data_IF_048610748034
#
_entry.id   IF_048610748034
#
_cell.length_a   1.000
_cell.length_b   1.000
_cell.length_c   1.000
_cell.angle_alpha   90.00
_cell.angle_beta   90.00
_cell.angle_gamma   90.00
#
_symmetry.space_group_name_H-M   'P 1'
#
loop_
_entity.id
_entity.type
_entity.pdbx_description
1 polymer ?
#
# COMPACT_ATOMS: atom_id res chain seq x y z
N UNK A 1 -39.50 43.47 69.36
CA UNK A 1 -39.33 44.48 69.33
C UNK A 1 -39.87 44.89 67.81
N UNK A 2 -40.82 45.74 67.04
CA UNK A 2 -40.53 46.73 65.86
C UNK A 2 -40.51 45.87 64.75
N UNK A 3 -41.31 46.01 63.82
CA UNK A 3 -42.17 47.07 63.15
C UNK A 3 -41.85 47.48 62.15
N UNK A 4 -42.21 47.63 60.95
CA UNK A 4 -42.77 48.66 60.35
C UNK A 4 -43.16 48.24 58.69
N UNK A 5 -44.58 48.32 58.16
CA UNK A 5 -45.58 48.09 57.16
C UNK A 5 -44.77 49.54 56.28
N UNK A 6 -44.40 49.11 54.75
CA UNK A 6 -44.97 50.48 54.08
C UNK A 6 -45.54 49.61 52.74
N UNK A 7 -46.44 49.79 52.23
CA UNK A 7 -47.38 49.58 51.36
C UNK A 7 -46.20 50.78 49.78
N UNK A 8 -46.73 50.18 49.23
CA UNK A 8 -46.58 51.02 47.60
C UNK A 8 -46.18 50.51 46.28
N UNK A 9 -47.88 50.44 45.59
CA UNK A 9 -48.27 51.15 44.48
C UNK A 9 -48.22 50.02 43.16
N UNK A 10 -48.88 49.98 42.70
CA UNK A 10 -48.41 48.81 41.13
C UNK A 10 -48.63 49.76 40.29
N UNK A 11 -47.43 49.23 39.40
CA UNK A 11 -46.96 49.90 38.28
C UNK A 11 -47.62 49.25 37.08
N UNK A 12 -48.55 49.68 36.63
CA UNK A 12 -48.58 49.29 35.15
C UNK A 12 -48.09 49.69 33.90
N UNK A 13 -47.17 49.81 33.59
CA UNK A 13 -45.93 49.52 32.35
C UNK A 13 -46.18 48.69 31.24
N UNK A 14 -46.90 49.67 30.18
CA UNK A 14 -47.38 49.27 28.95
C UNK A 14 -46.63 47.96 28.68
N UNK A 15 -47.17 47.56 27.46
CA UNK A 15 -46.78 46.41 26.82
C UNK A 15 -46.36 47.20 25.27
N UNK A 16 -45.41 47.04 25.00
CA UNK A 16 -44.38 46.91 23.90
C UNK A 16 -44.52 45.72 22.96
N UNK A 17 -45.65 45.15 22.44
CA UNK A 17 -45.20 44.33 21.51
C UNK A 17 -44.30 45.02 20.38
N UNK A 18 -43.37 44.07 20.31
CA UNK A 18 -42.25 44.46 19.04
C UNK A 18 -42.04 42.87 18.34
N UNK A 19 -42.99 42.07 17.68
CA UNK A 19 -42.80 41.83 16.79
C UNK A 19 -41.82 41.72 16.14
N UNK A 20 -40.89 41.38 16.30
CA UNK A 20 -39.33 41.11 15.32
C UNK A 20 -39.64 39.69 15.42
N UNK A 21 -39.81 39.24 14.47
CA UNK A 21 -39.79 37.58 14.01
C UNK A 21 -38.74 38.35 12.91
N UNK A 22 -37.66 38.37 13.55
CA UNK A 22 -36.69 38.15 12.64
C UNK A 22 -36.67 36.47 11.94
N UNK A 23 -37.43 36.10 11.13
CA UNK A 23 -37.13 34.89 9.99
C UNK A 23 -35.66 34.77 9.45
N UNK A 24 -34.82 33.94 10.72
CA UNK A 24 -33.31 33.24 10.18
C UNK A 24 -33.87 32.88 9.01
N UNK A 25 -33.61 32.79 8.08
CA UNK A 25 -33.91 32.31 6.31
C UNK A 25 -32.53 31.23 7.09
N UNK A 26 -32.99 30.26 7.82
CA UNK A 26 -31.95 28.85 7.54
C UNK A 26 -32.00 28.97 6.19
N UNK A 27 -31.78 29.07 5.71
CA UNK A 27 -31.24 28.13 4.26
C UNK A 27 -31.06 26.55 4.27
N UNK A 28 -31.49 25.75 4.42
CA UNK A 28 -31.28 24.61 4.63
C UNK A 28 -31.02 23.89 2.59
N UNK A 29 -29.94 23.95 2.64
CA UNK A 29 -29.85 23.42 1.09
C UNK A 29 -30.28 22.03 1.17
N UNK A 30 -31.56 22.37 0.01
CA UNK A 30 -32.13 20.82 -0.06
C UNK A 30 -31.32 20.04 -1.17
N UNK A 31 -29.98 19.46 -0.27
CA UNK A 31 -29.07 18.09 -0.79
C UNK A 31 -30.05 17.69 -1.06
N UNK A 32 -30.42 17.21 -1.95
CA UNK A 32 -31.02 15.72 -2.32
C UNK A 32 -29.63 14.96 -1.50
N UNK A 33 -30.25 13.92 -0.47
CA UNK A 33 -29.40 13.11 -0.07
C UNK A 33 -29.45 12.22 -1.18
N UNK A 34 -28.31 12.06 -2.02
CA UNK A 34 -27.91 11.03 -3.16
C UNK A 34 -27.86 9.34 -2.12
N UNK A 35 -29.11 8.71 -1.98
CA UNK A 35 -28.88 7.43 -1.48
C UNK A 35 -27.59 6.81 -2.12
N UNK A 36 -26.59 6.87 -1.32
CA UNK A 36 -25.63 6.17 -2.13
C UNK A 36 -26.14 4.51 -2.05
N UNK A 37 -26.13 3.65 -2.94
CA UNK A 37 -26.68 2.61 -3.32
C UNK A 37 -25.48 1.77 -2.86
N UNK A 38 -25.27 1.55 -1.63
CA UNK A 38 -24.31 0.39 -0.99
C UNK A 38 -23.79 -0.69 -2.10
N UNK A 39 -24.75 -1.10 -2.61
CA UNK A 39 -24.68 -2.20 -3.74
C UNK A 39 -23.49 -1.85 -4.59
N UNK A 40 -23.24 -0.20 -4.99
CA UNK A 40 -22.46 0.31 -6.32
C UNK A 40 -21.21 0.43 -5.57
N UNK A 41 -21.23 0.55 -4.22
CA UNK A 41 -19.26 -0.12 -3.64
C UNK A 41 -18.94 -0.82 -4.13
N UNK A 42 -17.93 -1.35 -4.93
CA UNK A 42 -17.46 -1.91 -5.73
C UNK A 42 -16.99 -2.47 -4.52
N UNK A 43 -17.00 -3.98 -4.39
CA UNK A 43 -15.99 -4.98 -3.42
C UNK A 43 -15.14 -5.31 -3.93
N UNK A 44 -14.44 -4.72 -4.66
CA UNK A 44 -13.21 -4.93 -5.73
C UNK A 44 -11.64 -5.41 -4.44
N UNK A 45 -12.31 -5.96 -3.13
CA UNK A 45 -11.19 -6.73 -2.33
C UNK A 45 -10.40 -7.80 -2.72
N UNK A 46 -10.39 -8.05 -3.90
CA UNK A 46 -9.37 -9.45 -4.31
C UNK A 46 -8.61 -8.35 -5.82
N UNK A 47 -7.00 -8.52 -5.98
CA UNK A 47 -6.00 -7.86 -6.59
C UNK A 47 -5.48 -9.69 -7.24
N UNK A 48 -5.34 -9.44 -8.22
CA UNK A 48 -4.32 -10.13 -8.79
C UNK A 48 -3.66 -9.44 -9.97
N UNK A 49 -1.97 -9.67 -9.91
CA UNK A 49 -1.25 -8.56 -10.83
C UNK A 49 0.16 -9.78 -11.22
N UNK A 50 0.30 -9.23 -12.37
CA UNK A 50 2.03 -9.32 -12.85
C UNK A 50 2.88 -8.70 -12.70
N UNK A 51 4.49 -9.06 -12.23
CA UNK A 51 5.21 -7.68 -12.53
C UNK A 51 6.20 -8.54 -12.99
N UNK A 52 7.00 -7.21 -13.39
CA UNK A 52 8.57 -7.62 -13.96
C UNK A 52 9.36 -6.32 -13.36
N UNK A 53 10.60 -6.66 -13.39
CA UNK A 53 11.75 -6.21 -13.15
C UNK A 53 13.18 -6.43 -12.60
N UNK A 54 13.94 -5.92 -11.77
CA UNK A 54 15.24 -6.13 -11.52
C UNK A 54 15.30 -6.67 -9.48
N UNK A 55 16.13 -7.62 -9.75
CA UNK A 55 16.54 -8.37 -8.58
C UNK A 55 18.31 -7.95 -8.00
N UNK A 56 18.88 -6.79 -7.51
CA UNK A 56 20.06 -7.28 -7.23
C UNK A 56 20.42 -8.53 -6.11
N UNK A 57 20.80 -9.08 -5.93
CA UNK A 57 21.37 -10.30 -5.19
C UNK A 57 22.68 -10.53 -4.68
N UNK A 58 22.97 -10.02 -3.34
CA UNK A 58 24.12 -9.64 -2.90
C UNK A 58 25.33 -10.55 -2.96
N UNK A 59 26.31 -9.95 -3.43
CA UNK A 59 27.48 -10.66 -4.23
C UNK A 59 27.62 -11.15 -5.63
N UNK A 60 26.13 -10.92 -6.07
CA UNK A 60 26.13 -11.70 -7.76
C UNK A 60 25.50 -10.07 -8.43
N UNK A 61 25.24 -10.65 -9.60
CA UNK A 61 24.59 -9.66 -10.75
C UNK A 61 23.50 -8.75 -10.57
N UNK A 62 23.05 -8.26 -10.74
CA UNK A 62 21.60 -7.65 -10.73
C UNK A 62 20.98 -8.52 -11.85
N UNK A 63 19.99 -9.20 -12.31
CA UNK A 63 19.35 -9.47 -12.86
C UNK A 63 17.20 -9.49 -12.79
N UNK A 64 16.86 -9.87 -14.26
CA UNK A 64 15.51 -9.36 -14.27
C UNK A 64 14.79 -10.66 -13.54
N UNK A 65 13.74 -10.11 -12.57
CA UNK A 65 12.85 -10.72 -11.74
C UNK A 65 10.98 -10.74 -12.57
N UNK A 66 10.45 -11.82 -12.71
CA UNK A 66 9.36 -12.11 -13.02
C UNK A 66 8.35 -12.58 -12.09
N UNK A 67 7.04 -12.09 -11.81
CA UNK A 67 6.39 -12.53 -10.90
C UNK A 67 4.76 -12.09 -11.08
N UNK A 68 3.77 -13.33 -9.80
CA UNK A 68 2.79 -12.76 -9.71
C UNK A 68 2.80 -12.57 -7.99
N UNK A 69 1.07 -11.59 -7.85
CA UNK A 69 0.75 -11.19 -6.92
C UNK A 69 -0.51 -11.55 -6.63
N UNK A 70 -1.01 -11.87 -5.44
CA UNK A 70 -2.62 -11.94 -5.54
C UNK A 70 -2.88 -11.43 -4.30
N UNK A 71 -3.37 -10.26 -4.05
CA UNK A 71 -3.67 -9.43 -2.99
C UNK A 71 -5.42 -9.27 -2.31
N UNK A 72 -5.61 -9.17 -1.25
CA UNK A 72 -7.00 -9.51 -0.55
C UNK A 72 -6.77 -7.87 0.71
N UNK A 73 -7.84 -7.03 0.12
CA UNK A 73 -7.88 -5.60 0.78
C UNK A 73 -8.63 -6.05 1.73
N UNK A 74 -8.12 -5.52 2.78
CA UNK A 74 -9.26 -6.22 4.61
C UNK A 74 -10.08 -4.61 4.74
N UNK A 75 -9.56 -3.52 4.52
CA UNK A 75 -9.90 -2.15 4.55
C UNK A 75 -9.08 -1.11 3.39
N UNK A 76 -9.53 -0.23 3.30
CA UNK A 76 -8.97 0.50 2.45
C UNK A 76 -6.99 1.32 3.17
N UNK A 77 -6.59 0.97 3.74
CA UNK A 77 -5.54 1.15 4.73
C UNK A 77 -4.83 -0.20 4.48
N UNK A 78 -5.12 -1.36 4.47
CA UNK A 78 -4.93 -2.87 5.09
C UNK A 78 -4.78 -3.65 3.78
N UNK A 79 -3.98 -4.15 3.24
CA UNK A 79 -4.04 -5.23 2.19
C UNK A 79 -3.25 -6.20 2.93
N UNK A 80 -3.53 -7.86 2.25
CA UNK A 80 -2.68 -9.26 2.12
C UNK A 80 -2.44 -9.41 1.10
N UNK A 81 -1.53 -9.76 1.04
CA UNK A 81 -0.52 -9.76 -0.35
C UNK A 81 0.34 -11.23 -0.35
N UNK A 82 0.01 -11.90 -0.79
CA UNK A 82 0.64 -13.14 -1.47
C UNK A 82 1.86 -13.06 -3.07
N UNK A 83 2.94 -13.28 -2.87
CA UNK A 83 3.77 -12.64 -3.92
C UNK A 83 4.79 -14.16 -4.38
N UNK A 84 4.75 -14.28 -5.81
CA UNK A 84 5.35 -15.19 -6.21
C UNK A 84 6.73 -14.87 -7.30
N UNK A 85 7.97 -15.08 -7.12
CA UNK A 85 8.77 -14.56 -8.06
C UNK A 85 9.57 -15.80 -8.28
N UNK A 86 10.54 -15.31 -9.75
CA UNK A 86 11.56 -16.41 -10.40
C UNK A 86 12.24 -15.42 -10.97
N UNK A 87 13.84 -15.43 -10.51
CA UNK A 87 14.87 -14.60 -11.12
C UNK A 87 16.14 -15.52 -11.56
N UNK A 88 16.57 -15.53 -12.95
CA UNK A 88 18.01 -16.63 -12.78
C UNK A 88 19.14 -15.70 -12.73
N UNK A 89 19.57 -15.76 -11.58
CA UNK A 89 21.05 -15.10 -11.00
C UNK A 89 22.29 -15.29 -11.98
N UNK A 90 23.10 -14.40 -12.51
CA UNK A 90 23.94 -14.21 -13.08
C UNK A 90 25.22 -15.16 -12.42
N UNK A 91 26.25 -14.44 -13.10
CA UNK A 91 27.72 -14.68 -12.20
C UNK A 91 27.99 -14.06 -10.97
N UNK A 92 28.93 -14.40 -10.10
CA UNK A 92 29.25 -13.94 -9.17
C UNK A 92 30.93 -12.93 -9.64
N UNK A 93 30.98 -11.96 -8.77
CA UNK A 93 32.07 -10.95 -8.96
C UNK A 93 33.09 -12.11 -8.57
N UNK A 94 33.18 -13.00 -8.36
CA UNK A 94 34.68 -13.43 -7.92
C UNK A 94 34.41 -14.45 -9.10
N UNK A 95 34.17 -15.27 -9.64
CA UNK A 95 33.67 -15.79 -10.81
C UNK A 95 34.16 -15.13 -12.06
N UNK A 96 33.58 -13.62 -12.56
CA UNK A 96 34.26 -13.12 -13.02
C UNK A 96 35.59 -12.29 -13.20
N UNK A 97 35.70 -11.87 -12.31
CA UNK A 97 37.03 -11.30 -11.84
C UNK A 97 38.48 -12.63 -11.75
N UNK A 98 38.06 -14.31 -11.32
CA UNK A 98 38.86 -14.94 -11.11
C UNK A 98 39.21 -15.79 -12.28
N UNK A 99 38.33 -15.77 -13.30
CA UNK A 99 37.87 -16.58 -14.39
C UNK A 99 38.22 -18.25 -14.04
N UNK A 100 37.75 -18.72 -13.04
CA UNK A 100 37.56 -19.79 -12.35
C UNK A 100 36.62 -21.22 -13.07
N UNK A 101 36.42 -22.05 -12.47
CA UNK A 101 35.59 -23.12 -12.64
C UNK A 101 33.97 -22.03 -11.97
N UNK A 102 32.55 -22.17 -12.64
CA UNK A 102 31.65 -21.41 -12.01
C UNK A 102 31.57 -22.39 -10.72
N UNK A 103 30.89 -21.69 -9.87
CA UNK A 103 30.46 -22.05 -8.14
C UNK A 103 28.96 -22.30 -8.56
N UNK A 104 28.23 -21.94 -8.71
CA UNK A 104 26.91 -22.84 -9.17
C UNK A 104 26.21 -23.50 -10.82
N UNK A 105 26.16 -24.96 -10.51
CA UNK A 105 25.61 -25.21 -11.37
C UNK A 105 24.10 -23.83 -12.10
N UNK A 106 23.70 -24.39 -13.84
CA UNK A 106 22.77 -23.42 -13.91
C UNK A 106 21.82 -23.81 -13.39
N UNK A 107 20.97 -24.85 -13.01
CA UNK A 107 20.27 -25.33 -11.89
C UNK A 107 19.98 -24.29 -10.44
N UNK A 108 21.19 -24.52 -10.17
CA UNK A 108 21.36 -23.47 -8.56
C UNK A 108 21.22 -21.82 -8.58
N UNK A 109 21.65 -21.66 -10.34
CA UNK A 109 21.37 -20.02 -10.45
C UNK A 109 19.89 -19.87 -10.27
N UNK A 110 19.20 -20.34 -10.56
CA UNK A 110 17.51 -20.59 -10.49
C UNK A 110 17.37 -19.64 -8.81
N UNK A 111 16.77 -18.81 -8.90
CA UNK A 111 15.79 -18.03 -7.28
C UNK A 111 14.47 -17.79 -7.69
N UNK A 112 13.91 -18.90 -6.48
CA UNK A 112 12.49 -18.28 -6.77
C UNK A 112 11.73 -18.37 -5.17
N UNK A 113 10.80 -17.47 -5.24
CA UNK A 113 10.83 -16.62 -3.83
C UNK A 113 9.11 -17.03 -3.57
N UNK A 114 8.57 -17.13 -2.22
CA UNK A 114 7.69 -17.18 -2.15
C UNK A 114 7.09 -16.09 -0.85
N UNK A 115 6.13 -15.12 -0.73
CA UNK A 115 6.20 -14.14 0.20
C UNK A 115 4.81 -13.64 0.51
N UNK A 116 4.32 -14.18 2.21
CA UNK A 116 3.16 -13.41 2.17
C UNK A 116 3.61 -12.30 3.48
N UNK A 117 2.90 -10.76 2.64
CA UNK A 117 3.20 -9.63 3.31
C UNK A 117 1.77 -9.27 3.60
N UNK A 118 1.59 -8.25 4.78
CA UNK A 118 0.99 -6.87 4.99
C UNK A 118 1.36 -5.69 4.67
N UNK A 119 0.65 -5.16 3.78
CA UNK A 119 0.23 -3.65 3.12
C UNK A 119 -0.15 -2.92 4.05
N UNK A 120 0.44 -1.53 3.93
CA UNK A 120 -0.89 -0.48 4.64
C UNK A 120 -0.25 0.44 3.87
N UNK A 121 -1.75 1.46 3.31
CA UNK A 121 -1.81 2.35 2.33
C UNK A 121 -1.36 3.50 3.57
N UNK A 122 -0.20 4.42 2.84
CA UNK A 122 -0.20 5.53 4.05
C UNK A 122 -0.71 6.80 3.67
N UNK A 123 -0.42 7.43 2.36
CA UNK A 123 -0.71 8.29 1.64
C UNK A 123 -1.53 8.39 0.23
N UNK A 124 -2.81 8.25 0.60
CA UNK A 124 -3.91 8.66 -0.25
C UNK A 124 -3.45 9.95 -1.20
N UNK A 125 -3.18 10.21 -2.70
CA UNK A 125 -3.09 11.28 -3.21
C UNK A 125 -3.64 11.25 -4.75
N UNK A 126 -4.03 12.05 -5.58
CA UNK A 126 -4.35 12.77 -6.97
C UNK A 126 -3.32 13.09 -7.27
N UNK A 127 -2.52 12.41 -8.90
CA UNK A 127 -2.08 12.38 -9.82
C UNK A 127 -2.29 13.51 -11.16
N UNK A 128 -2.03 14.35 -11.25
CA UNK A 128 -2.98 15.36 -12.37
C UNK A 128 -2.05 14.99 -13.41
N UNK A 129 -2.29 14.56 -14.41
CA UNK A 129 -1.24 14.53 -15.69
C UNK A 129 -1.73 15.42 -16.69
N UNK A 130 -3.20 16.07 -16.88
CA UNK A 130 -3.68 16.92 -17.87
C UNK A 130 -4.52 18.22 -16.93
N UNK A 131 -4.85 18.67 -17.44
CA UNK A 131 -6.31 19.22 -16.43
C UNK A 131 -7.39 18.92 -16.97
N UNK A 132 -7.39 18.09 -17.46
CA UNK A 132 -9.09 17.15 -17.36
C UNK A 132 -8.86 15.66 -17.20
N UNK A 133 -7.65 15.24 -16.75
CA UNK A 133 -7.10 13.52 -16.27
C UNK A 133 -6.07 13.64 -15.43
N UNK A 134 -7.45 13.38 -14.33
CA UNK A 134 -6.49 12.73 -12.78
C UNK A 134 -6.77 11.53 -12.39
N UNK A 135 -5.30 10.91 -11.98
CA UNK A 135 -5.74 9.44 -11.35
C UNK A 135 -5.24 9.62 -9.66
N UNK A 136 -5.97 8.75 -9.15
CA UNK A 136 -5.74 8.14 -7.72
C UNK A 136 -4.71 7.63 -7.86
N UNK A 137 -3.97 8.16 -6.90
CA UNK A 137 -2.76 7.29 -6.04
C UNK A 137 -1.86 7.14 -4.81
N UNK A 138 -1.93 5.92 -4.39
CA UNK A 138 -1.42 5.74 -2.69
C UNK A 138 0.23 5.63 -2.61
N UNK A 139 0.45 5.86 -2.21
CA UNK A 139 2.04 5.60 -1.15
C UNK A 139 2.23 4.08 -0.30
N UNK A 140 2.49 3.15 -0.51
CA UNK A 140 2.17 1.93 0.58
C UNK A 140 3.19 1.38 1.31
N UNK A 141 3.18 0.92 2.32
CA UNK A 141 4.61 0.07 2.24
C UNK A 141 4.48 -1.19 2.39
N UNK A 142 5.13 -2.51 2.41
CA UNK A 142 4.65 -3.67 2.80
C UNK A 142 5.74 -4.56 3.45
N UNK A 143 5.49 -5.42 4.12
CA UNK A 143 6.48 -6.07 5.15
C UNK A 143 5.80 -7.67 5.14
N UNK A 144 6.90 -8.56 5.24
CA UNK A 144 5.69 -10.05 4.46
C UNK A 144 7.29 -11.18 5.50
N UNK A 145 7.09 -12.15 5.42
CA UNK A 145 7.75 -13.18 5.19
C UNK A 145 7.29 -14.61 4.37
N UNK A 146 8.22 -14.88 4.48
CA UNK A 146 8.23 -16.32 3.02
C UNK A 146 9.36 -17.06 3.51
N UNK A 147 9.53 -18.05 2.10
CA UNK A 147 10.89 -18.64 2.22
C UNK A 147 10.88 -18.06 0.10
N UNK A 148 13.17 -18.18 0.15
CA UNK A 148 13.62 -18.04 -0.75
C UNK A 148 14.39 -19.32 -1.29
N UNK A 149 13.97 -20.15 -2.70
CA UNK A 149 14.77 -21.09 -2.48
C UNK A 149 15.79 -20.65 -4.03
N UNK A 150 17.25 -21.02 -3.64
CA UNK A 150 18.47 -20.62 -4.05
C UNK A 150 19.49 -21.10 -3.41
N UNK A 151 20.08 -21.58 -4.84
CA UNK A 151 22.01 -22.35 -4.12
C UNK A 151 21.40 -24.09 -3.80
N UNK A 152 19.71 -24.44 -4.23
CA UNK A 152 19.58 -25.64 -4.17
C UNK A 152 19.09 -25.71 -2.63
N UNK A 153 19.19 -24.52 -2.15
CA UNK A 153 18.45 -24.61 -0.52
C UNK A 153 17.30 -23.66 -0.17
N UNK A 154 15.95 -23.97 0.73
CA UNK A 154 15.09 -23.29 0.85
C UNK A 154 16.14 -22.20 2.48
N UNK A 155 15.61 -21.23 2.20
CA UNK A 155 15.55 -20.26 2.96
C UNK A 155 14.99 -19.73 3.56
N UNK A 156 14.89 -19.35 4.96
CA UNK A 156 13.54 -18.53 5.61
C UNK A 156 13.89 -16.90 4.95
N UNK A 157 12.62 -16.12 4.64
CA UNK A 157 13.01 -14.89 3.95
C UNK A 157 12.26 -13.57 4.55
N UNK A 158 12.54 -12.64 5.01
CA UNK A 158 11.76 -11.62 5.48
C UNK A 158 12.04 -10.38 3.98
N UNK A 159 10.73 -9.97 4.00
CA UNK A 159 10.74 -8.90 3.23
C UNK A 159 9.66 -7.47 3.99
N UNK A 160 10.26 -6.50 2.84
CA UNK A 160 9.84 -5.14 3.09
C UNK A 160 10.13 -4.48 2.07
N UNK A 161 9.41 -3.60 2.14
CA UNK A 161 9.02 -2.31 0.99
C UNK A 161 8.57 -1.27 1.23
N UNK A 162 8.65 -0.30 -0.17
CA UNK A 162 7.61 1.04 0.13
C UNK A 162 7.51 0.71 -1.48
N UNK A 163 6.02 0.93 -2.05
CA UNK A 163 5.35 0.90 -3.15
C UNK A 163 4.79 2.04 -3.35
N UNK A 164 4.51 2.60 -4.98
CA UNK A 164 3.73 3.66 -5.33
C UNK A 164 2.37 3.26 -6.24
N UNK A 165 1.55 3.29 -5.90
CA UNK A 165 0.39 2.33 -7.07
C UNK A 165 -0.50 3.76 -7.61
N UNK A 166 -0.70 3.60 -8.88
CA UNK A 166 -1.18 4.74 -9.50
C UNK A 166 -2.51 4.13 -10.31
N UNK A 167 -4.07 4.32 -10.34
CA UNK A 167 -5.12 3.76 -9.98
C UNK A 167 -5.38 4.48 -11.56
N UNK A 168 -5.24 4.13 -12.69
CA UNK A 168 -5.67 4.65 -13.86
C UNK A 168 -7.35 4.42 -14.84
N UNK A 169 -7.94 3.02 -14.11
CA UNK A 169 -8.72 3.02 -15.58
C UNK A 169 -9.52 1.78 -14.18
N UNK A 170 -10.56 1.81 -13.91
CA UNK A 170 -11.28 1.31 -13.16
C UNK A 170 -10.99 -0.22 -12.67
N UNK A 171 -10.66 -0.67 -11.61
CA UNK A 171 -10.49 -1.55 -11.35
C UNK A 171 -8.86 -2.37 -11.95
N UNK A 172 -8.11 -1.25 -12.35
CA UNK A 172 -6.90 -0.96 -13.02
C UNK A 172 -5.70 -0.49 -12.42
N UNK A 173 -4.76 -0.92 -11.78
CA UNK A 173 -3.65 -0.20 -11.39
C UNK A 173 -2.38 -0.40 -12.12
N UNK A 174 -1.27 0.61 -12.20
CA UNK A 174 0.24 0.32 -12.24
C UNK A 174 1.00 0.80 -10.94
N UNK A 175 1.72 -0.28 -10.31
CA UNK A 175 2.76 -0.08 -8.82
C UNK A 175 3.84 -0.10 -9.12
N UNK A 176 4.40 0.58 -8.56
CA UNK A 176 5.98 0.83 -8.52
C UNK A 176 6.65 0.16 -7.43
N UNK A 177 7.13 -0.78 -7.17
CA UNK A 177 7.88 -1.41 -5.76
C UNK A 177 9.13 -1.69 -5.46
N UNK A 178 9.76 -0.73 -4.49
CA UNK A 178 11.02 -1.09 -4.27
C UNK A 178 11.18 -1.77 -2.89
N UNK A 179 11.51 -3.30 -2.89
CA UNK A 179 11.59 -4.23 -1.89
C UNK A 179 13.07 -4.68 -1.35
N UNK A 180 13.05 -4.83 -0.12
CA UNK A 180 14.71 -5.45 0.44
C UNK A 180 13.66 -6.90 0.74
N UNK A 181 14.53 -8.11 0.25
CA UNK A 181 14.69 -9.94 0.77
C UNK A 181 16.16 -9.55 1.31
N UNK A 182 15.52 -10.38 2.67
CA UNK A 182 16.72 -10.57 3.38
C UNK A 182 16.38 -12.22 3.93
N UNK A 183 17.72 -12.60 3.48
CA UNK A 183 17.29 -14.37 3.63
C UNK A 183 18.93 -14.77 3.43
N UNK A 184 18.77 -15.81 4.61
CA UNK A 184 20.43 -16.49 4.62
C UNK A 184 20.86 -16.98 3.61
N UNK A 185 22.66 -16.93 3.18
CA UNK A 185 23.16 -17.66 1.86
C UNK A 185 24.34 -18.56 2.31
N UNK A 186 24.55 -19.45 1.90
CA UNK A 186 25.85 -20.55 2.38
C UNK A 186 26.62 -20.51 0.97
N UNK A 187 26.96 -19.41 0.67
CA UNK A 187 27.78 -19.88 -1.00
C UNK A 187 29.25 -20.28 -0.69
N UNK A 188 30.11 -19.32 0.30
CA UNK A 188 31.12 -19.56 0.68
C UNK A 188 31.70 -20.69 1.70
N UNK A 189 30.61 -21.25 2.19
CA UNK A 189 30.96 -21.70 3.38
C UNK A 189 30.74 -21.57 4.66
N UNK A 190 29.87 -20.39 4.42
CA UNK A 190 29.54 -19.70 5.97
C UNK A 190 27.77 -19.17 6.11
N UNK A 191 27.20 -19.34 6.46
CA UNK A 191 25.69 -18.64 6.38
C UNK A 191 25.84 -17.63 6.74
N UNK A 192 25.83 -16.20 5.81
CA UNK A 192 25.18 -15.05 5.93
C UNK A 192 24.09 -14.39 5.65
N UNK A 193 23.60 -13.72 6.52
CA UNK A 193 22.57 -12.64 6.10
C UNK A 193 22.53 -11.82 5.38
N UNK A 194 22.15 -11.74 3.98
CA UNK A 194 22.11 -10.42 2.94
C UNK A 194 20.68 -9.66 2.84
N UNK A 195 21.30 -8.56 2.09
CA UNK A 195 20.34 -8.00 1.66
C UNK A 195 20.20 -7.69 -0.07
N UNK A 196 19.15 -8.07 -0.31
CA UNK A 196 18.34 -8.59 -1.61
C UNK A 196 17.56 -7.25 -1.99
N UNK A 197 18.16 -6.56 -2.84
CA UNK A 197 17.35 -4.91 -3.42
C UNK A 197 16.39 -5.45 -4.49
N UNK A 198 14.73 -5.36 -4.24
CA UNK A 198 14.28 -5.63 -5.84
C UNK A 198 13.04 -4.13 -5.81
N UNK A 199 13.34 -4.02 -7.26
CA UNK A 199 12.84 -3.04 -7.82
C UNK A 199 11.50 -3.59 -9.12
N UNK A 200 10.40 -3.52 -9.01
CA UNK A 200 9.47 -4.48 -9.73
C UNK A 200 8.34 -3.17 -10.20
N UNK A 201 8.04 -3.18 -11.34
CA UNK A 201 6.72 -2.83 -11.81
C UNK A 201 5.69 -3.49 -12.30
N UNK A 202 4.78 -3.62 -11.42
CA UNK A 202 3.31 -4.24 -11.37
C UNK A 202 1.90 -4.17 -12.10
N UNK A 203 1.51 -4.48 -12.77
CA UNK A 203 -0.24 -4.07 -13.63
C UNK A 203 -0.88 -5.25 -12.88
N UNK A 204 -1.86 -4.81 -12.17
CA UNK A 204 -2.86 -5.20 -11.06
C UNK A 204 -4.32 -5.36 -11.59
N UNK A 205 -5.31 -5.95 -11.12
CA UNK A 205 -6.08 -6.25 -11.59
C UNK A 205 -7.34 -6.14 -10.34
N UNK A 206 -8.51 -5.46 -10.04
CA UNK A 206 -9.18 -5.42 -8.57
C UNK A 206 -10.57 -6.29 -9.50
N UNK A 207 -11.30 -6.94 -8.50
CA UNK A 207 -12.48 -7.67 -8.63
C UNK A 207 -13.07 -7.66 -7.23
#
# INVERSE_FOLDING_TARGET
VFGLLAAGAPWTGALAQSDEEEQTNLIQPQIERTEFDESLIDSDDFEIAVYGGYLAVEDFDTNVVIGVKLGYHVSEDFFVQLSYGTSEVGETSFERLSGGAPLLSDEERELEYYLVSLGFNLFPGEAFVTDSTTFNTVLYLSAGVGTTTFAGDDRFTIGYGVGHRTLFADGFSLDIEMRDLIFEQDVFGEDESTNNLELTASLNLFF
#
